data_IF_375812534375
#
_entry.id   IF_375812534375
#
_cell.length_a   1.000
_cell.length_b   1.000
_cell.length_c   1.000
_cell.angle_alpha   90.00
_cell.angle_beta   90.00
_cell.angle_gamma   90.00
#
_symmetry.space_group_name_H-M   'P 1'
#
loop_
_entity.id
_entity.type
_entity.pdbx_description
1 polymer ?
#
# COMPACT_ATOMS: atom_id res chain seq x y z
N UNK A 1 -9.05 -0.26 5.02
CA UNK A 1 -8.78 -1.02 3.40
C UNK A 1 -8.82 -0.12 2.41
N UNK A 2 -8.03 0.41 1.28
CA UNK A 2 -8.22 1.19 0.29
C UNK A 2 -7.03 2.35 0.17
N UNK A 3 -7.63 3.27 -0.73
CA UNK A 3 -6.85 4.33 -0.99
C UNK A 3 -6.79 5.59 -0.09
N UNK A 4 -5.33 5.48 1.02
CA UNK A 4 -5.60 6.83 2.00
C UNK A 4 -5.07 8.13 1.31
N UNK A 5 -4.67 8.50 0.46
CA UNK A 5 -3.77 9.44 -0.59
C UNK A 5 -3.04 10.12 0.69
N UNK A 6 -2.38 9.31 0.91
CA UNK A 6 -1.00 9.64 1.89
C UNK A 6 0.10 8.55 1.31
N UNK A 7 1.26 9.23 1.02
CA UNK A 7 2.53 8.27 0.46
C UNK A 7 3.03 7.83 1.92
N UNK A 8 2.32 6.49 1.97
CA UNK A 8 3.81 5.79 2.91
C UNK A 8 5.01 6.14 2.89
N UNK A 9 5.58 6.40 2.07
CA UNK A 9 6.83 6.75 1.41
C UNK A 9 7.12 7.81 1.85
N UNK A 10 6.27 8.80 2.89
CA UNK A 10 6.88 10.21 3.00
C UNK A 10 6.53 10.11 4.84
N UNK A 11 7.54 10.76 5.00
CA UNK A 11 8.14 10.97 6.69
C UNK A 11 7.09 12.27 7.20
N UNK A 12 6.90 11.99 8.40
CA UNK A 12 6.25 13.14 9.12
C UNK A 12 4.46 13.57 8.51
N UNK A 13 4.04 12.40 8.03
CA UNK A 13 2.52 13.03 6.80
C UNK A 13 1.85 12.24 7.91
N UNK A 14 0.34 12.21 7.14
CA UNK A 14 -0.91 11.22 7.41
C UNK A 14 -0.31 9.67 7.82
N UNK A 15 0.30 9.29 6.67
CA UNK A 15 0.60 7.74 7.20
C UNK A 15 1.12 7.84 8.76
N UNK A 16 2.38 8.23 9.27
CA UNK A 16 3.20 7.92 10.57
C UNK A 16 1.54 8.32 11.38
N UNK A 17 1.38 9.35 10.97
CA UNK A 17 0.08 9.89 12.12
C UNK A 17 -0.72 8.19 12.20
N UNK A 18 -1.09 7.77 11.79
CA UNK A 18 -2.25 6.70 11.58
C UNK A 18 -1.38 5.44 12.42
N UNK A 19 -0.03 4.94 12.10
CA UNK A 19 0.32 4.58 12.63
C UNK A 19 0.59 5.05 14.53
N UNK A 20 0.81 5.72 14.61
CA UNK A 20 0.63 6.70 16.18
C UNK A 20 -0.87 6.56 16.37
N UNK A 21 -1.28 5.82 15.30
CA UNK A 21 -2.85 5.68 16.56
C UNK A 21 -3.26 4.90 16.73
N UNK A 22 -2.27 3.87 16.21
CA UNK A 22 -2.62 2.76 16.79
C UNK A 22 -2.50 1.63 15.87
N UNK A 23 -2.83 2.34 14.10
CA UNK A 23 -2.91 0.93 13.28
C UNK A 23 -1.61 0.55 13.12
N UNK A 24 -1.72 -0.87 12.52
CA UNK A 24 -0.61 -1.27 11.68
C UNK A 24 -0.82 -1.84 10.09
N UNK A 25 0.31 -1.30 9.85
CA UNK A 25 -0.01 -1.52 8.19
C UNK A 25 0.61 -2.84 7.70
N UNK A 26 -0.50 -4.43 7.50
CA UNK A 26 -0.24 -5.17 7.18
C UNK A 26 1.08 -5.38 6.44
N UNK A 27 1.15 -4.93 5.39
CA UNK A 27 2.77 -4.96 4.40
C UNK A 27 3.75 -4.58 5.61
N UNK A 28 3.55 -3.67 6.39
CA UNK A 28 5.34 -3.57 6.94
C UNK A 28 5.62 -5.26 7.92
N UNK A 29 4.57 -5.34 8.56
CA UNK A 29 4.42 -7.12 9.52
C UNK A 29 4.78 -8.44 8.55
N UNK A 30 4.17 -7.87 7.04
CA UNK A 30 4.00 -9.23 6.02
C UNK A 30 5.60 -9.99 6.33
N UNK A 31 5.78 -11.16 6.35
CA UNK A 31 6.58 -12.42 6.03
C UNK A 31 7.44 -12.14 4.65
N UNK A 32 6.11 -12.39 3.40
CA UNK A 32 7.11 -12.02 2.45
C UNK A 32 5.78 -10.63 1.42
N UNK A 33 6.57 -10.04 0.84
CA UNK A 33 6.04 -8.71 0.43
C UNK A 33 7.03 -8.17 -0.43
N UNK A 34 6.26 -7.39 -2.10
CA UNK A 34 7.22 -7.09 -3.15
C UNK A 34 7.40 -5.82 -2.69
N UNK A 35 7.93 -4.66 -3.89
CA UNK A 35 8.14 -2.98 -3.58
C UNK A 35 7.06 -2.31 -2.82
N UNK A 36 5.64 -2.42 -3.11
CA UNK A 36 4.54 -2.10 -2.18
C UNK A 36 4.18 -1.29 -3.25
N UNK A 37 4.34 -0.82 -4.63
CA UNK A 37 3.71 0.70 -4.89
C UNK A 37 2.67 0.14 -5.49
N UNK A 38 1.50 1.35 -5.12
CA UNK A 38 0.69 1.27 -5.56
C UNK A 38 0.22 1.91 -6.48
N UNK A 39 0.71 3.32 -6.92
CA UNK A 39 0.99 4.01 -8.14
C UNK A 39 1.53 3.81 -8.80
N UNK A 40 2.08 4.38 -9.96
CA UNK A 40 3.02 4.38 -11.12
C UNK A 40 2.92 5.40 -11.95
N UNK A 41 3.90 6.70 -12.14
CA UNK A 41 4.13 7.34 -12.93
C UNK A 41 3.18 8.67 -12.23
N UNK A 42 2.23 9.21 -13.32
CA UNK A 42 1.42 10.56 -13.27
C UNK A 42 -0.32 10.17 -13.26
N UNK A 43 -1.10 10.29 -11.81
CA UNK A 43 -2.50 10.36 -11.78
C UNK A 43 -2.77 11.80 -11.88
N UNK A 44 -4.36 11.56 -11.63
CA UNK A 44 -5.34 12.77 -11.58
C UNK A 44 -4.64 13.19 -10.30
N UNK A 45 -4.43 14.78 -9.73
CA UNK A 45 -3.96 15.53 -8.66
C UNK A 45 -2.85 15.46 -8.06
N UNK A 46 -2.49 14.38 -9.40
CA UNK A 46 -0.61 14.21 -8.94
C UNK A 46 0.06 14.46 -10.21
N UNK A 47 -0.13 15.23 -11.07
CA UNK A 47 0.42 16.08 -12.20
C UNK A 47 1.81 16.65 -11.70
N UNK A 48 3.01 15.82 -12.93
CA UNK A 48 4.19 16.49 -12.73
C UNK A 48 4.85 15.38 -11.78
N UNK A 49 4.07 14.40 -10.96
CA UNK A 49 4.90 14.00 -9.77
C UNK A 49 4.93 12.66 -10.68
N UNK A 50 6.28 12.00 -10.88
CA UNK A 50 6.37 10.58 -11.54
C UNK A 50 7.19 9.69 -10.93
N UNK A 51 6.94 9.94 -9.16
CA UNK A 51 7.53 9.08 -8.79
C UNK A 51 6.76 8.28 -7.96
N UNK A 52 6.95 6.97 -7.82
CA UNK A 52 6.21 5.29 -7.48
C UNK A 52 5.28 6.11 -6.13
N UNK A 53 4.58 5.77 -5.86
CA UNK A 53 3.82 6.09 -4.50
C UNK A 53 3.06 4.54 -3.91
N UNK A 54 2.99 5.18 -2.57
CA UNK A 54 2.12 4.03 -1.61
C UNK A 54 1.05 4.35 -1.40
N UNK A 55 -0.19 4.24 -1.62
CA UNK A 55 -0.93 5.21 -1.22
C UNK A 55 -2.39 4.21 -0.90
N UNK A 56 -2.51 3.02 -1.63
CA UNK A 56 -3.70 2.19 -0.89
C UNK A 56 -2.63 1.01 0.14
N UNK A 57 -3.68 1.40 1.19
CA UNK A 57 -3.33 0.57 2.70
C UNK A 57 -4.39 -0.29 2.66
N UNK A 58 -3.59 -1.76 3.41
CA UNK A 58 -4.59 -2.39 4.26
C UNK A 58 -3.89 -2.26 5.71
N UNK A 59 -4.59 -1.51 6.71
CA UNK A 59 -4.07 -1.65 7.71
C UNK A 59 -5.05 -2.39 9.03
N UNK A 60 -4.53 -3.57 9.94
CA UNK A 60 -5.50 -3.88 11.17
C UNK A 60 -5.04 -3.15 12.33
N UNK A 61 -6.01 -2.86 13.32
CA UNK A 61 -5.96 -2.19 14.70
C UNK A 61 -5.70 -3.31 15.89
N UNK A 62 -5.06 -4.56 15.36
CA UNK A 62 -5.12 -6.28 16.39
C UNK A 62 -3.46 -6.66 15.66
N UNK A 63 -2.82 -7.21 16.43
CA UNK A 63 -1.90 -8.29 15.73
C UNK A 63 -2.06 -9.01 14.94
N UNK A 64 -2.13 -9.75 13.83
CA UNK A 64 -2.52 -10.47 12.75
C UNK A 64 -1.15 -10.94 12.13
N UNK A 65 -0.79 -12.61 11.81
CA UNK A 65 0.29 -13.07 11.01
C UNK A 65 -0.54 -12.80 9.67
N UNK A 66 0.80 -11.76 9.07
CA UNK A 66 0.37 -11.77 8.04
C UNK A 66 1.10 -12.28 6.99
N UNK A 67 0.78 -13.11 6.29
CA UNK A 67 2.05 -14.21 5.69
C UNK A 67 2.80 -13.61 4.19
N UNK A 68 1.80 -13.04 3.47
CA UNK A 68 1.95 -12.33 2.32
C UNK A 68 1.21 -10.53 2.33
N UNK A 69 1.93 -9.86 1.80
CA UNK A 69 1.00 -8.95 1.23
C UNK A 69 1.68 -8.07 -0.06
N UNK A 70 0.89 -8.37 -1.07
CA UNK A 70 1.81 -7.62 -2.25
C UNK A 70 0.58 -6.88 -3.15
N UNK A 71 1.33 -6.56 -4.06
CA UNK A 71 0.97 -5.46 -5.15
C UNK A 71 0.18 -6.55 -6.40
N UNK A 72 -1.15 -6.29 -6.89
CA UNK A 72 -1.98 -6.89 -7.96
C UNK A 72 -2.08 -5.91 -8.81
N UNK A 73 -2.55 -6.43 -10.32
CA UNK A 73 -3.03 -5.62 -11.52
C UNK A 73 -1.62 -4.79 -11.41
N UNK A 74 -0.68 -5.04 -11.80
CA UNK A 74 0.72 -4.26 -12.36
C UNK A 74 1.53 -4.34 -13.37
N UNK A 75 0.99 -5.19 -14.24
CA UNK A 75 1.58 -6.21 -15.36
C UNK A 75 2.76 -7.16 -14.62
N UNK A 76 3.24 -7.33 -13.61
CA UNK A 76 3.45 -8.25 -13.12
C UNK A 76 3.14 -9.63 -12.56
N UNK A 77 1.66 -9.26 -11.56
CA UNK A 77 1.52 -9.94 -11.12
C UNK A 77 -0.27 -9.11 -11.93
N UNK A 78 -0.80 -10.54 -12.81
CA UNK A 78 -2.43 -9.87 -13.26
C UNK A 78 -1.89 -8.31 -14.27
N UNK A 79 -3.37 -8.58 -15.32
CA UNK A 79 -2.88 -7.04 -15.88
C UNK A 79 -3.47 -6.11 -15.59
N UNK A 80 -3.12 -4.64 -15.62
CA UNK A 80 -2.97 -3.33 -15.12
C UNK A 80 -4.99 -3.28 -15.51
N UNK A 81 -5.68 -3.09 -14.36
CA UNK A 81 -7.30 -2.45 -14.64
C UNK A 81 -7.42 -0.84 -14.16
N UNK A 82 -6.31 -0.44 -13.59
CA UNK A 82 -6.94 0.82 -13.16
C UNK A 82 -5.60 1.69 -13.11
N UNK A 83 -5.49 3.08 -12.69
CA UNK A 83 -4.24 3.69 -12.44
C UNK A 83 -3.82 3.98 -11.36
N UNK A 84 -4.46 3.09 -10.34
CA UNK A 84 -3.89 2.29 -9.27
C UNK A 84 -3.95 0.47 -8.93
N UNK A 85 -3.13 -0.09 -8.45
CA UNK A 85 -2.50 -1.56 -8.29
C UNK A 85 -3.32 -1.87 -7.28
N UNK A 86 -3.64 -3.07 -7.17
CA UNK A 86 -4.47 -3.51 -5.81
C UNK A 86 -3.81 -3.63 -5.09
N UNK A 87 -4.02 -3.86 -3.89
CA UNK A 87 -3.19 -4.73 -2.99
C UNK A 87 -4.03 -6.39 -2.32
N UNK A 88 -3.11 -7.26 -2.58
CA UNK A 88 -3.63 -8.39 -1.81
C UNK A 88 -2.92 -8.88 -0.62
N UNK A 89 -3.37 -9.32 0.26
CA UNK A 89 -3.22 -9.76 1.49
C UNK A 89 -3.52 -10.82 1.94
N UNK A 90 -2.46 -12.00 2.53
CA UNK A 90 -2.80 -13.31 3.10
C UNK A 90 -2.66 -13.29 4.42
N UNK A 91 -3.66 -13.48 5.62
CA UNK A 91 -3.23 -13.57 6.35
C UNK A 91 -3.54 -15.20 6.91
N UNK A 92 -2.49 -15.70 8.15
CA UNK A 92 -3.14 -17.24 8.82
C UNK A 92 -3.44 -16.89 10.06
N UNK A 93 -4.43 -17.76 10.51
CA UNK A 93 -4.85 -17.83 12.27
C UNK A 93 -3.78 -18.39 12.47
#
# INVERSE_FOLDING_TARGET
>A
MGDFNNDAMIKKEGYDYLLNSGLIDTYTIAVEKDDGITVKGEIAGWEGKKENKRLDIIFTNRSVNVKKSNVIFNNINKNVSSDHYGVEVYISE
#
